data_IF_886445110408
#
_entry.id   IF_886445110408
#
_cell.length_a   1.000
_cell.length_b   1.000
_cell.length_c   1.000
_cell.angle_alpha   90.00
_cell.angle_beta   90.00
_cell.angle_gamma   90.00
#
_symmetry.space_group_name_H-M   'P 1'
#
loop_
_entity.id
_entity.type
_entity.pdbx_description
1 polymer ?
#
# COMPACT_ATOMS: atom_id res chain seq x y z
N UNK A 1 3.46 25.24 9.66
CA UNK A 1 4.74 25.84 10.54
C UNK A 1 5.87 25.76 9.99
N UNK A 2 6.48 26.31 8.77
CA UNK A 2 7.42 26.27 8.41
C UNK A 2 8.76 26.57 9.49
N UNK A 3 9.27 25.27 10.12
CA UNK A 3 10.46 25.29 10.90
C UNK A 3 11.45 26.04 10.69
N UNK A 4 12.65 26.77 11.51
CA UNK A 4 13.98 27.43 11.64
C UNK A 4 15.05 26.20 11.21
N UNK A 5 15.35 26.03 10.78
CA UNK A 5 16.68 25.55 10.02
C UNK A 5 17.57 25.85 11.37
N UNK A 6 17.96 24.33 11.76
CA UNK A 6 18.60 23.96 13.46
C UNK A 6 20.51 24.62 12.81
N UNK A 7 20.67 25.05 14.14
CA UNK A 7 22.59 25.50 13.48
C UNK A 7 23.07 24.07 13.89
N UNK A 8 24.57 23.41 13.45
CA UNK A 8 24.80 22.46 13.18
C UNK A 8 24.04 21.18 13.20
N UNK A 9 23.12 21.12 12.84
CA UNK A 9 22.09 20.00 12.07
C UNK A 9 22.72 18.77 11.97
N UNK A 10 23.87 18.23 11.22
CA UNK A 10 24.37 17.09 10.77
C UNK A 10 24.84 16.76 11.66
N UNK A 11 26.00 17.76 12.45
CA UNK A 11 26.69 17.43 13.86
C UNK A 11 26.07 16.62 15.15
N UNK A 12 24.15 17.31 15.20
CA UNK A 12 23.42 17.02 16.41
C UNK A 12 22.91 15.94 15.81
N UNK A 13 22.43 15.37 14.65
CA UNK A 13 22.09 14.22 14.20
C UNK A 13 23.25 12.80 13.98
N UNK A 14 24.77 13.58 14.10
CA UNK A 14 25.34 12.44 14.14
C UNK A 14 25.58 12.16 15.34
N UNK A 15 25.65 13.27 16.40
CA UNK A 15 25.56 12.64 17.98
C UNK A 15 24.89 11.67 18.05
N UNK A 16 23.76 11.36 17.32
CA UNK A 16 22.40 10.48 17.44
C UNK A 16 22.46 9.70 17.09
N UNK A 17 23.38 9.48 16.37
CA UNK A 17 23.23 7.88 15.26
C UNK A 17 23.16 6.67 15.62
N UNK A 18 23.12 6.50 16.98
CA UNK A 18 22.61 5.56 17.66
C UNK A 18 21.10 5.17 17.90
N UNK A 19 20.29 6.28 17.67
CA UNK A 19 18.70 6.21 17.63
C UNK A 19 18.62 6.69 15.62
N UNK A 20 19.47 6.52 15.15
CA UNK A 20 18.65 6.75 13.43
C UNK A 20 19.35 5.98 12.34
N UNK A 21 17.97 5.69 11.93
CA UNK A 21 18.49 4.64 11.41
C UNK A 21 18.62 4.98 9.72
N UNK A 22 19.88 5.24 9.00
CA UNK A 22 19.96 5.87 8.19
C UNK A 22 19.46 5.20 6.57
N UNK A 23 19.56 3.75 6.72
CA UNK A 23 18.99 2.51 5.45
C UNK A 23 17.73 2.29 6.00
N UNK A 24 16.77 3.04 6.41
CA UNK A 24 15.97 1.91 6.58
C UNK A 24 14.83 0.76 5.68
N UNK A 25 15.44 0.58 4.94
CA UNK A 25 15.46 -0.45 3.47
C UNK A 25 15.96 -1.65 4.35
N UNK A 26 17.72 -1.50 4.60
CA UNK A 26 17.86 -2.72 4.95
C UNK A 26 17.50 -3.15 6.26
N UNK A 27 16.98 -2.53 7.00
CA UNK A 27 16.37 -2.98 8.38
C UNK A 27 14.49 -3.82 7.88
N UNK A 28 14.49 -3.49 6.73
CA UNK A 28 12.85 -4.03 6.34
C UNK A 28 12.81 -5.76 7.00
N UNK A 29 12.08 -5.79 7.58
CA UNK A 29 11.88 -7.52 8.17
C UNK A 29 13.24 -7.81 9.73
N UNK A 30 13.83 -6.68 9.92
CA UNK A 30 14.71 -6.96 11.38
C UNK A 30 15.10 -6.22 12.12
N UNK A 31 13.52 -5.33 12.18
CA UNK A 31 13.05 -4.44 13.37
C UNK A 31 13.03 -5.05 14.58
N UNK A 32 12.52 -6.48 14.39
CA UNK A 32 12.87 -7.08 16.08
C UNK A 32 14.43 -7.21 16.54
N UNK A 33 15.02 -7.54 15.62
CA UNK A 33 16.72 -8.08 16.02
C UNK A 33 17.26 -7.02 17.04
N UNK A 34 16.80 -5.24 16.69
CA UNK A 34 17.49 -3.79 17.23
C UNK A 34 16.93 -4.56 18.87
N UNK A 35 15.93 -5.38 18.97
CA UNK A 35 15.68 -5.37 20.14
C UNK A 35 14.63 -6.77 20.19
N UNK A 36 15.45 -7.77 20.57
CA UNK A 36 14.61 -9.31 19.96
C UNK A 36 13.80 -9.76 21.55
N UNK A 37 13.72 -9.22 22.15
CA UNK A 37 12.78 -9.38 23.90
C UNK A 37 11.30 -8.03 23.40
N UNK A 38 11.68 -7.81 22.33
CA UNK A 38 10.35 -6.36 22.40
C UNK A 38 8.82 -7.77 22.67
N UNK A 39 7.38 -6.91 22.97
CA UNK A 39 6.42 -7.62 22.98
C UNK A 39 5.76 -6.99 21.84
N UNK A 40 6.10 -5.91 21.15
CA UNK A 40 5.31 -5.43 20.00
C UNK A 40 6.03 -3.55 19.22
N UNK A 41 6.35 -3.58 17.87
CA UNK A 41 7.05 -2.86 17.39
C UNK A 41 6.06 -1.52 17.03
N UNK A 42 6.05 -0.19 17.98
CA UNK A 42 4.97 0.59 17.34
C UNK A 42 5.71 1.41 16.77
N UNK A 43 4.85 2.15 15.94
CA UNK A 43 5.40 3.30 14.83
C UNK A 43 4.35 4.42 15.00
N UNK A 44 5.18 5.38 14.89
CA UNK A 44 4.47 7.01 15.32
C UNK A 44 5.12 7.46 13.86
N UNK A 45 3.93 8.32 13.18
CA UNK A 45 3.90 9.23 11.84
C UNK A 45 4.14 10.56 11.95
N UNK A 46 4.87 10.96 11.78
CA UNK A 46 5.24 12.53 12.16
C UNK A 46 5.35 12.73 13.41
N UNK A 47 6.83 12.24 14.07
CA UNK A 47 6.87 12.75 15.44
C UNK A 47 7.43 14.17 15.97
N UNK A 48 7.67 14.84 15.12
CA UNK A 48 8.14 16.47 15.51
C UNK A 48 9.10 16.22 16.74
N UNK A 49 8.98 17.23 17.48
CA UNK A 49 9.99 16.77 18.86
C UNK A 49 10.17 15.91 19.61
N UNK A 50 9.03 14.73 19.22
CA UNK A 50 8.74 13.49 19.96
C UNK A 50 8.93 13.13 21.35
N UNK A 51 8.07 14.59 22.22
CA UNK A 51 7.63 14.38 23.38
C UNK A 51 6.74 13.13 23.95
N UNK A 52 5.47 12.89 22.32
CA UNK A 52 4.99 11.99 22.77
C UNK A 52 5.48 10.20 22.45
N UNK A 53 6.59 10.29 21.73
CA UNK A 53 7.31 9.34 21.47
C UNK A 53 7.98 8.77 22.25
N UNK A 54 9.28 9.76 22.87
CA UNK A 54 10.04 9.75 24.36
C UNK A 54 9.30 9.31 25.33
N UNK A 55 7.95 10.02 25.65
CA UNK A 55 7.41 9.59 27.00
C UNK A 55 6.02 8.45 27.14
N UNK A 56 6.02 8.24 25.63
CA UNK A 56 5.29 6.61 25.16
C UNK A 56 6.45 5.73 25.66
N UNK A 57 7.68 5.78 25.07
CA UNK A 57 8.62 4.85 24.71
C UNK A 57 9.05 4.45 26.39
N UNK A 58 8.97 5.32 26.83
CA UNK A 58 9.80 5.17 28.64
C UNK A 58 8.62 4.89 29.34
N UNK A 59 7.16 4.91 28.85
CA UNK A 59 6.64 4.32 30.16
C UNK A 59 5.95 2.59 29.27
N UNK A 60 6.51 2.66 28.69
CA UNK A 60 6.71 0.86 27.74
C UNK A 60 7.78 0.20 27.16
N UNK A 61 8.78 0.00 27.90
CA UNK A 61 10.26 -0.30 27.82
C UNK A 61 10.23 -1.69 27.40
N UNK A 62 9.15 -2.16 27.63
CA UNK A 62 9.04 -3.93 26.62
C UNK A 62 8.85 -3.59 24.90
N UNK A 63 8.64 -2.23 24.80
CA UNK A 63 8.12 -2.16 23.07
C UNK A 63 9.24 -1.18 22.48
N UNK A 64 9.22 -1.81 21.41
CA UNK A 64 10.32 -1.28 20.52
C UNK A 64 9.11 -0.03 19.58
N UNK A 65 9.80 1.00 19.75
CA UNK A 65 9.65 1.97 18.68
C UNK A 65 10.15 2.79 17.78
N UNK A 66 9.53 3.24 16.29
CA UNK A 66 9.99 3.37 15.29
C UNK A 66 9.18 4.62 14.92
N UNK A 67 9.93 5.98 15.06
CA UNK A 67 9.28 7.63 14.66
C UNK A 67 9.95 7.73 13.43
N UNK A 68 8.60 7.82 12.30
CA UNK A 68 9.05 8.91 11.14
C UNK A 68 8.59 10.28 10.88
N UNK A 69 9.60 11.17 10.54
CA UNK A 69 9.90 12.25 10.53
C UNK A 69 10.40 12.77 8.69
N UNK A 70 9.83 14.00 8.48
CA UNK A 70 10.25 14.11 7.39
C UNK A 70 10.87 15.31 7.53
N UNK A 71 11.16 15.89 8.77
CA UNK A 71 11.76 17.35 8.96
C UNK A 71 12.80 17.16 9.83
N UNK A 72 14.22 16.64 9.11
CA UNK A 72 15.39 16.62 9.99
C UNK A 72 15.68 17.50 11.17
N UNK A 73 14.99 18.71 11.21
CA UNK A 73 15.38 19.99 11.69
C UNK A 73 14.27 19.70 12.70
N UNK A 74 12.71 18.31 13.52
CA UNK A 74 11.85 18.29 14.28
C UNK A 74 12.54 16.51 14.57
N UNK A 75 12.87 16.09 13.84
CA UNK A 75 13.48 14.99 14.16
C UNK A 75 14.61 14.80 14.99
N UNK A 76 15.58 15.38 15.12
CA UNK A 76 16.84 15.99 15.98
C UNK A 76 16.35 15.81 16.87
N UNK A 77 15.44 16.97 17.47
CA UNK A 77 15.16 17.83 18.71
C UNK A 77 14.64 15.99 19.30
N UNK A 78 13.85 15.15 18.86
CA UNK A 78 13.42 14.26 18.77
C UNK A 78 13.98 13.63 19.25
N UNK A 79 15.14 12.59 18.79
CA UNK A 79 16.36 12.18 18.75
C UNK A 79 17.19 12.84 20.56
N UNK A 80 17.33 13.95 20.69
CA UNK A 80 18.39 14.20 21.57
C UNK A 80 16.97 13.89 22.59
N UNK A 81 15.87 14.36 22.86
CA UNK A 81 15.33 14.33 24.04
C UNK A 81 15.04 13.01 24.44
N UNK A 82 15.23 11.97 23.44
CA UNK A 82 15.03 10.09 23.92
C UNK A 82 16.65 10.02 24.42
N UNK A 83 18.01 10.65 24.11
CA UNK A 83 18.66 10.40 24.38
C UNK A 83 19.04 11.35 25.95
N UNK A 84 18.67 11.94 25.85
CA UNK A 84 18.41 12.25 27.39
C UNK A 84 18.08 11.89 28.42
N UNK A 85 16.90 11.13 27.68
CA UNK A 85 15.72 10.30 28.81
C UNK A 85 16.78 8.90 29.19
N UNK A 86 17.57 8.15 28.16
CA UNK A 86 18.38 7.20 28.33
C UNK A 86 17.58 6.25 27.39
N UNK A 87 16.74 6.59 26.10
CA UNK A 87 16.25 5.52 26.27
C UNK A 87 16.45 4.69 24.77
N UNK A 88 16.93 3.33 24.92
CA UNK A 88 17.75 2.31 23.76
C UNK A 88 16.12 1.70 22.96
N UNK A 89 15.17 1.96 23.23
CA UNK A 89 14.09 0.93 22.36
C UNK A 89 12.95 2.14 21.54
N UNK A 90 14.01 3.21 21.45
CA UNK A 90 13.61 3.65 20.40
C UNK A 90 14.43 4.21 18.86
N UNK A 91 14.08 4.12 17.84
CA UNK A 91 14.68 4.12 16.98
C UNK A 91 14.16 5.59 15.64
N UNK A 92 14.75 6.33 14.59
CA UNK A 92 14.17 7.10 14.21
C UNK A 92 14.80 7.37 12.99
N UNK A 93 13.30 7.16 11.63
CA UNK A 93 13.94 7.40 10.69
C UNK A 93 13.69 9.14 9.72
N UNK A 94 14.76 9.14 9.01
CA UNK A 94 14.21 10.24 8.38
C UNK A 94 13.40 10.04 7.19
N UNK A 95 12.19 10.01 6.68
CA UNK A 95 11.70 9.10 5.74
C UNK A 95 9.91 10.19 5.66
N UNK A 96 9.34 9.40 4.72
CA UNK A 96 8.29 9.82 4.16
C UNK A 96 6.77 8.40 4.62
N UNK A 97 5.83 8.82 5.02
CA UNK A 97 4.75 7.70 5.28
C UNK A 97 4.19 7.28 4.27
N UNK A 98 4.53 7.54 2.74
CA UNK A 98 4.19 7.22 1.62
C UNK A 98 5.20 5.85 1.55
N UNK A 99 6.54 5.64 2.15
CA UNK A 99 7.64 4.67 1.35
C UNK A 99 7.38 3.20 2.93
N UNK A 100 6.51 3.65 3.65
CA UNK A 100 6.53 2.42 4.74
C UNK A 100 6.70 0.76 4.26
N UNK A 101 6.21 0.42 3.42
CA UNK A 101 6.39 -0.80 2.61
C UNK A 101 7.93 -0.94 1.94
N UNK A 102 8.59 0.13 1.75
CA UNK A 102 10.19 -0.07 1.98
C UNK A 102 10.56 -0.04 2.93
N UNK A 103 10.71 0.61 4.19
CA UNK A 103 11.26 0.09 5.58
C UNK A 103 10.89 -0.95 6.60
N UNK A 104 9.48 -1.60 6.09
CA UNK A 104 8.59 -2.35 7.00
C UNK A 104 8.01 -4.02 5.83
N UNK A 105 8.41 -4.76 6.65
CA UNK A 105 7.80 -6.05 6.00
C UNK A 105 6.49 -6.07 6.15
N UNK A 106 5.75 -7.12 5.82
CA UNK A 106 4.22 -7.30 6.25
C UNK A 106 4.11 -7.89 7.73
N UNK A 107 2.93 -7.51 8.19
CA UNK A 107 2.68 -7.73 9.54
C UNK A 107 3.93 -7.67 10.64
N UNK A 108 4.78 -6.44 10.10
CA UNK A 108 5.70 -6.33 11.23
C UNK A 108 5.38 -5.25 12.10
N UNK A 109 4.68 -4.07 12.20
CA UNK A 109 4.29 -3.06 12.56
C UNK A 109 3.21 -3.45 13.90
N UNK A 110 2.99 -3.87 14.86
CA UNK A 110 1.66 -3.81 15.62
C UNK A 110 0.80 -3.02 16.21
N UNK A 111 1.16 -1.81 16.25
CA UNK A 111 0.41 -0.44 16.93
C UNK A 111 0.93 0.80 15.90
N UNK A 112 -0.07 1.86 15.68
CA UNK A 112 0.85 2.82 14.26
C UNK A 112 -0.21 3.98 15.01
N UNK A 113 0.86 5.08 15.47
CA UNK A 113 0.11 6.28 16.00
C UNK A 113 0.16 7.38 14.86
N UNK A 114 -0.83 7.98 14.41
CA UNK A 114 -1.18 9.48 14.04
C UNK A 114 -1.16 10.59 14.55
N UNK A 115 -0.95 11.71 14.82
CA UNK A 115 -0.91 12.57 16.13
C UNK A 115 -0.69 13.55 15.37
N UNK A 116 -1.94 14.92 15.18
CA UNK A 116 -2.62 15.78 15.10
C UNK A 116 -1.84 16.31 13.43
N UNK A 117 -2.06 14.73 12.35
CA UNK A 117 -1.28 15.44 11.06
C UNK A 117 -2.17 16.55 10.25
N UNK A 118 -1.32 17.49 9.12
CA UNK A 118 -1.39 18.43 9.06
C UNK A 118 -3.07 17.87 8.48
N UNK A 119 -4.16 18.87 8.26
CA UNK A 119 -5.59 18.32 7.88
C UNK A 119 -5.36 18.77 6.60
N UNK A 120 -4.77 19.58 5.51
CA UNK A 120 -4.49 19.62 3.77
C UNK A 120 -6.51 20.14 3.82
N UNK A 121 -7.03 21.59 4.29
CA UNK A 121 -8.32 21.53 3.86
C UNK A 121 -8.63 22.03 2.82
N UNK A 122 -8.14 21.98 1.45
CA UNK A 122 -8.48 22.12 0.23
C UNK A 122 -8.86 20.37 -0.06
N UNK A 123 -10.25 20.06 -1.00
CA UNK A 123 -10.29 18.62 -1.16
C UNK A 123 -9.54 18.56 -2.46
N UNK A 124 -8.84 19.33 -2.99
CA UNK A 124 -7.74 19.37 -3.92
C UNK A 124 -6.57 18.67 -3.15
N UNK A 125 -5.79 18.67 -2.22
CA UNK A 125 -5.15 18.11 -1.10
C UNK A 125 -5.56 16.92 -0.65
N UNK A 126 -6.89 16.53 -0.62
CA UNK A 126 -7.14 14.91 0.46
C UNK A 126 -6.32 13.96 0.34
N UNK A 127 -5.80 13.83 -1.05
CA UNK A 127 -4.50 12.35 -0.88
C UNK A 127 -3.49 12.80 -0.13
N UNK A 128 -3.01 14.11 0.56
CA UNK A 128 -1.96 14.34 1.01
C UNK A 128 -2.40 14.06 2.85
N UNK A 129 -2.99 13.86 3.11
CA UNK A 129 -3.97 13.61 4.47
C UNK A 129 -3.55 11.91 4.66
N UNK A 130 -2.81 12.05 6.04
CA UNK A 130 -1.84 10.62 6.30
C UNK A 130 -3.37 9.83 7.29
N UNK A 131 -4.65 9.85 6.89
CA UNK A 131 -5.55 9.64 7.06
C UNK A 131 -6.23 8.67 6.06
N UNK A 132 -6.15 9.46 4.38
CA UNK A 132 -6.37 9.08 3.00
C UNK A 132 -6.54 7.76 3.14
N UNK A 133 -7.82 6.75 2.72
CA UNK A 133 -7.48 5.78 2.14
C UNK A 133 -6.13 4.88 1.55
N UNK A 134 -5.51 5.75 0.89
CA UNK A 134 -4.01 5.21 0.34
C UNK A 134 -3.40 5.32 1.06
N UNK A 135 -3.10 5.80 1.43
CA UNK A 135 -2.31 5.77 2.92
C UNK A 135 -2.57 4.87 3.87
N UNK A 136 -3.74 4.97 4.38
CA UNK A 136 -4.07 3.83 5.81
C UNK A 136 -4.37 2.31 4.77
N UNK A 137 -4.11 1.95 3.58
CA UNK A 137 -4.09 1.00 3.00
C UNK A 137 -2.30 0.72 2.30
N UNK A 138 -1.48 1.88 2.54
CA UNK A 138 -0.50 1.02 2.97
C UNK A 138 0.22 0.84 4.37
N UNK A 139 -0.54 1.75 5.38
CA UNK A 139 -0.49 1.12 6.77
C UNK A 139 -0.67 -0.21 7.17
N UNK A 140 -2.15 -0.57 5.78
CA UNK A 140 -2.41 -2.39 6.45
C UNK A 140 -1.23 -2.98 6.16
N UNK A 141 -0.47 -2.79 5.18
CA UNK A 141 0.42 -3.81 4.26
C UNK A 141 1.53 -4.25 5.65
N UNK A 142 2.05 -3.35 6.25
CA UNK A 142 2.81 -3.38 7.51
C UNK A 142 2.28 -3.53 8.70
N UNK A 143 0.71 -3.30 9.43
CA UNK A 143 0.43 -3.69 10.29
C UNK A 143 0.12 -5.01 10.13
N UNK A 144 0.34 -5.83 10.83
CA UNK A 144 -0.10 -7.59 11.56
C UNK A 144 -1.95 -7.36 11.35
N UNK A 145 -2.42 -8.68 11.34
CA UNK A 145 -3.85 -8.96 11.57
C UNK A 145 -4.26 -8.60 13.21
N UNK A 146 -5.09 -7.67 13.29
CA UNK A 146 -5.86 -7.34 14.78
C UNK A 146 -4.67 -5.92 15.22
N UNK A 147 -3.81 -5.73 13.75
CA UNK A 147 -3.22 -4.57 14.45
C UNK A 147 -3.97 -3.07 14.55
N UNK A 148 -3.50 -2.10 15.23
CA UNK A 148 -4.16 -0.81 15.71
C UNK A 148 -3.51 0.56 15.06
N UNK A 149 -4.41 1.42 14.34
CA UNK A 149 -4.39 2.82 14.34
C UNK A 149 -4.59 3.42 15.48
N UNK A 150 -4.03 4.61 16.17
CA UNK A 150 -4.67 5.27 16.78
C UNK A 150 -4.19 6.73 16.80
N UNK A 151 -5.31 7.33 16.00
CA UNK A 151 -5.54 8.40 15.22
C UNK A 151 -5.89 9.54 16.52
N UNK A 152 -5.04 10.68 16.69
CA UNK A 152 -5.77 12.04 17.02
C UNK A 152 -6.10 12.66 16.58
N UNK A 153 -6.68 13.85 16.78
CA UNK A 153 -7.21 15.12 15.66
C UNK A 153 -7.86 16.77 16.76
N UNK A 154 -6.82 17.87 16.82
CA UNK A 154 -8.35 19.02 17.00
C UNK A 154 -9.13 19.46 16.00
N UNK A 155 -8.49 18.81 14.79
CA UNK A 155 -9.09 19.08 13.35
C UNK A 155 -10.28 18.44 12.99
N UNK A 156 -11.46 19.09 13.62
CA UNK A 156 -12.83 18.42 13.58
C UNK A 156 -13.33 18.06 12.04
N UNK A 157 -13.10 18.49 11.02
CA UNK A 157 -13.67 18.36 9.96
C UNK A 157 -12.22 17.17 9.33
N UNK A 158 -11.46 17.03 9.71
CA UNK A 158 -10.35 16.64 9.35
C UNK A 158 -10.63 14.78 10.14
N UNK A 159 -10.73 15.00 11.24
CA UNK A 159 -11.59 14.20 11.69
C UNK A 159 -12.74 13.02 11.10
N UNK A 160 -13.86 13.66 11.43
CA UNK A 160 -15.16 13.50 10.83
C UNK A 160 -14.69 12.55 9.62
N UNK A 161 -14.16 13.24 8.54
CA UNK A 161 -13.38 12.87 7.14
C UNK A 161 -12.73 11.44 7.12
N UNK A 162 -11.51 11.28 8.01
CA UNK A 162 -11.16 10.64 8.41
C UNK A 162 -11.84 9.03 8.97
N UNK A 163 -12.59 9.53 9.35
CA UNK A 163 -13.80 8.12 10.00
C UNK A 163 -14.51 7.24 8.71
N UNK A 164 -14.74 7.87 7.59
CA UNK A 164 -15.05 7.52 6.64
C UNK A 164 -13.90 6.64 5.63
N UNK A 165 -12.62 7.12 6.01
CA UNK A 165 -11.75 6.34 5.01
C UNK A 165 -11.16 4.86 5.70
N UNK A 166 -11.48 5.43 7.17
CA UNK A 166 -11.10 3.74 7.88
C UNK A 166 -11.74 2.81 6.90
N UNK A 167 -13.22 2.57 7.05
CA UNK A 167 -13.85 1.34 6.65
C UNK A 167 -13.52 0.93 5.70
N UNK A 168 -13.27 2.32 4.73
CA UNK A 168 -12.88 1.90 3.28
C UNK A 168 -11.55 1.04 3.16
N UNK A 169 -10.71 1.44 3.83
CA UNK A 169 -9.48 0.58 3.72
C UNK A 169 -9.10 -0.60 5.10
N UNK A 170 -10.51 -0.80 5.05
CA UNK A 170 -10.63 -2.39 5.57
C UNK A 170 -9.97 -2.13 7.31
N UNK A 171 -10.34 -0.81 8.26
CA UNK A 171 -10.33 -1.22 9.21
C UNK A 171 -11.45 -0.94 10.72
N UNK A 172 -11.70 -1.56 11.41
CA UNK A 172 -12.80 -1.51 12.14
C UNK A 172 -12.84 -0.36 13.24
N UNK A 173 -13.97 0.39 13.42
CA UNK A 173 -13.45 1.86 13.92
C UNK A 173 -14.18 1.84 15.62
N UNK A 174 -13.23 1.61 16.30
CA UNK A 174 -13.90 1.75 17.92
C UNK A 174 -13.24 2.91 18.55
N UNK A 175 -13.28 3.37 20.27
CA UNK A 175 -13.35 4.33 20.90
C UNK A 175 -13.17 5.81 20.49
N UNK A 176 -14.56 6.02 19.39
CA UNK A 176 -14.81 7.11 18.51
C UNK A 176 -14.76 8.27 19.82
N UNK A 177 -13.36 9.24 20.06
CA UNK A 177 -14.45 10.22 20.73
C UNK A 177 -13.86 11.76 20.55
N UNK A 178 -15.26 12.67 20.20
CA UNK A 178 -14.67 13.91 20.03
C UNK A 178 -14.58 14.98 21.15
N UNK A 179 -13.94 14.73 22.50
CA UNK A 179 -12.95 15.09 23.28
C UNK A 179 -12.46 13.90 23.99
N UNK A 180 -11.40 13.57 23.79
CA UNK A 180 -9.99 12.51 24.49
C UNK A 180 -10.01 12.73 26.13
N UNK A 181 -10.30 14.62 26.61
CA UNK A 181 -9.71 14.47 27.49
C UNK A 181 -11.12 14.88 28.99
N UNK A 182 -12.24 14.64 28.49
CA UNK A 182 -13.86 15.16 29.18
C UNK A 182 -13.43 14.86 30.50
N UNK A 183 -13.12 13.64 30.94
CA UNK A 183 -12.92 13.21 32.02
C UNK A 183 -11.30 13.55 32.95
N UNK A 184 -10.72 13.72 32.38
CA UNK A 184 -9.23 14.31 32.92
C UNK A 184 -8.29 14.11 31.77
N UNK A 185 -7.37 14.00 31.88
CA UNK A 185 -5.93 13.98 30.63
C UNK A 185 -5.88 12.05 30.57
N UNK A 186 -6.00 11.55 29.50
CA UNK A 186 -6.10 10.27 28.83
C UNK A 186 -4.88 10.06 28.17
N UNK A 187 -3.76 9.26 28.49
CA UNK A 187 -2.33 9.10 28.08
C UNK A 187 -1.48 10.24 28.09
N UNK A 188 -0.72 9.72 27.10
CA UNK A 188 0.52 10.93 27.04
C UNK A 188 0.07 11.72 25.79
N UNK A 189 0.00 12.80 25.99
CA UNK A 189 0.02 14.23 25.67
C UNK A 189 1.52 14.21 24.58
N UNK A 190 1.27 14.71 23.39
CA UNK A 190 2.09 15.78 22.29
C UNK A 190 2.52 17.00 23.15
N UNK A 191 3.14 18.14 22.57
CA UNK A 191 3.98 19.20 23.24
C UNK A 191 2.19 20.18 22.29
N UNK A 192 1.92 19.56 20.99
CA UNK A 192 1.10 20.19 20.59
C UNK A 192 -0.72 20.34 21.35
N UNK A 193 -0.91 18.86 21.48
CA UNK A 193 -1.80 18.38 22.36
C UNK A 193 -1.85 19.07 23.57
N UNK A 194 -0.92 19.28 24.56
CA UNK A 194 -1.17 20.38 25.79
C UNK A 194 -1.35 21.72 25.60
N UNK A 195 -0.76 22.26 24.21
CA UNK A 195 -1.12 24.06 24.18
C UNK A 195 -2.40 23.70 23.75
N UNK A 196 -3.22 22.91 22.73
CA UNK A 196 -4.57 23.15 22.49
C UNK A 196 -5.62 22.45 23.58
N UNK A 197 -5.08 21.49 24.40
CA UNK A 197 -6.42 21.18 25.68
C UNK A 197 -6.11 22.33 26.39
N UNK A 198 -5.05 22.68 26.76
CA UNK A 198 -4.73 24.73 27.38
C UNK A 198 -5.69 25.61 27.07
N UNK A 199 -5.94 25.64 25.87
CA UNK A 199 -7.01 26.13 25.17
C UNK A 199 -8.04 26.06 25.28
N UNK A 200 -8.62 25.16 25.64
CA UNK A 200 -9.93 24.26 25.47
C UNK A 200 -10.42 23.96 24.58
N UNK A 201 -9.63 23.45 23.50
CA UNK A 201 -10.05 22.64 22.24
C UNK A 201 -10.49 21.20 22.44
N UNK A 202 -11.41 20.81 22.19
CA UNK A 202 -11.70 19.12 22.38
C UNK A 202 -10.57 18.70 21.09
N UNK A 203 -10.13 17.64 22.15
CA UNK A 203 -9.26 16.48 21.15
C UNK A 203 -10.04 15.41 20.59
N UNK A 204 -10.15 15.07 19.12
CA UNK A 204 -10.71 13.82 18.83
C UNK A 204 -10.13 12.54 18.87
N UNK A 205 -10.17 11.54 19.13
CA UNK A 205 -9.88 10.29 18.88
C UNK A 205 -10.32 9.36 18.26
N UNK A 206 -9.73 8.31 17.51
CA UNK A 206 -10.69 7.21 17.42
C UNK A 206 -9.06 5.80 17.23
N UNK A 207 -9.73 4.79 17.25
CA UNK A 207 -8.86 3.51 17.13
C UNK A 207 -9.25 2.72 16.06
N UNK A 208 -8.35 2.54 14.70
CA UNK A 208 -8.89 1.43 13.86
C UNK A 208 -8.27 0.57 13.56
N UNK A 209 -8.74 -0.89 13.87
CA UNK A 209 -8.47 -2.16 13.86
C UNK A 209 -8.28 -2.97 12.69
N UNK A 210 -7.13 -3.41 11.86
CA UNK A 210 -7.10 -3.97 11.08
C UNK A 210 -8.15 -5.35 10.78
N UNK A 211 -9.18 -5.62 10.52
CA UNK A 211 -9.80 -6.58 10.04
C UNK A 211 -8.99 -7.76 8.71
N UNK A 212 -9.58 -8.64 9.30
CA UNK A 212 -9.29 -9.86 8.42
C UNK A 212 -10.48 -10.07 6.81
N UNK A 213 -9.87 -9.16 5.95
CA UNK A 213 -10.45 -9.58 4.66
C UNK A 213 -11.50 -10.92 4.16
N UNK A 214 -11.98 -10.87 4.00
CA UNK A 214 -12.73 -12.14 3.20
C UNK A 214 -12.16 -12.62 2.30
N UNK A 215 -10.98 -14.42 2.85
CA UNK A 215 -10.79 -15.16 1.34
C UNK A 215 -10.99 -15.63 0.79
N UNK A 216 -11.95 -14.57 0.11
CA UNK A 216 -12.49 -15.27 -1.27
C UNK A 216 -10.91 -15.46 -2.68
N UNK A 217 -11.55 -16.88 -2.70
CA UNK A 217 -10.21 -16.64 -4.08
C UNK A 217 -10.57 -15.55 -5.76
N UNK A 218 -9.55 -15.22 -6.22
CA UNK A 218 -9.21 -14.77 -6.90
C UNK A 218 -10.27 -14.33 -7.80
N UNK A 219 -10.78 -15.39 -8.73
CA UNK A 219 -10.92 -16.11 -9.52
C UNK A 219 -12.55 -16.16 -9.52
N UNK A 220 -13.09 -16.16 -7.99
CA UNK A 220 -14.47 -16.10 -7.49
C UNK A 220 -14.85 -14.97 -7.62
N UNK A 221 -13.74 -13.87 -6.92
CA UNK A 221 -14.51 -12.46 -7.11
C UNK A 221 -14.51 -11.67 -8.20
N UNK A 222 -13.55 -12.38 -9.15
CA UNK A 222 -13.81 -11.43 -10.23
C UNK A 222 -14.77 -11.91 -10.95
N UNK A 223 -15.52 -13.39 -10.62
CA UNK A 223 -16.56 -14.06 -11.29
C UNK A 223 -17.87 -12.96 -10.76
N UNK A 224 -17.42 -12.63 -9.42
CA UNK A 224 -18.78 -11.66 -8.99
C UNK A 224 -19.16 -10.88 -9.41
N UNK A 225 -17.95 -9.55 -10.17
CA UNK A 225 -17.78 -8.59 -10.40
C UNK A 225 -17.96 -8.28 -11.86
N UNK A 226 -18.13 -9.30 -12.63
CA UNK A 226 -18.46 -9.79 -14.14
C UNK A 226 -19.39 -10.82 -14.32
N UNK A 227 -20.29 -10.39 -13.77
CA UNK A 227 -21.00 -11.73 -13.90
C UNK A 227 -21.49 -11.91 -15.30
N UNK A 228 -21.47 -11.10 -16.93
CA UNK A 228 -21.55 -11.47 -17.79
C UNK A 228 -20.72 -12.15 -18.60
N UNK A 229 -19.31 -12.53 -18.17
CA UNK A 229 -18.38 -13.05 -18.39
C UNK A 229 -18.24 -14.76 -17.83
N UNK A 230 -18.89 -15.73 -18.14
CA UNK A 230 -18.09 -16.91 -17.86
C UNK A 230 -16.60 -16.93 -17.81
N UNK A 231 -15.95 -17.30 -16.38
CA UNK A 231 -14.11 -16.37 -16.04
C UNK A 231 -14.01 -18.27 -15.88
N UNK A 232 -13.16 -18.97 -16.66
CA UNK A 232 -12.60 -20.25 -16.35
C UNK A 232 -10.83 -20.43 -17.08
N UNK A 233 -10.44 -20.92 -16.30
CA UNK A 233 -8.84 -21.66 -16.38
C UNK A 233 -8.85 -22.06 -18.28
N UNK A 234 -7.94 -21.84 -19.10
CA UNK A 234 -7.34 -21.99 -20.26
C UNK A 234 -7.31 -23.01 -20.37
N UNK A 235 -7.61 -24.80 -21.42
CA UNK A 235 -7.40 -25.42 -21.32
C UNK A 235 -6.76 -25.93 -22.57
N UNK A 236 -6.35 -27.10 -22.92
CA UNK A 236 -5.46 -27.83 -23.94
C UNK A 236 -6.88 -27.69 -25.18
N UNK A 237 -8.05 -28.11 -24.93
CA UNK A 237 -9.02 -27.52 -26.03
C UNK A 237 -9.38 -25.72 -26.43
N UNK A 238 -8.91 -25.36 -25.64
CA UNK A 238 -8.96 -23.61 -25.68
C UNK A 238 -7.98 -23.22 -26.82
N UNK A 239 -7.21 -23.66 -26.76
CA UNK A 239 -5.52 -23.68 -27.17
C UNK A 239 -5.68 -22.60 -28.65
N UNK A 240 -6.30 -23.21 -29.34
CA UNK A 240 -6.89 -22.80 -30.65
C UNK A 240 -7.60 -22.00 -31.11
N UNK A 241 -8.65 -21.91 -30.34
CA UNK A 241 -9.62 -20.38 -29.76
C UNK A 241 -8.34 -19.03 -29.29
N UNK A 242 -7.99 -19.62 -28.46
CA UNK A 242 -6.59 -18.86 -27.93
C UNK A 242 -5.53 -18.06 -28.97
N UNK A 243 -5.08 -18.95 -29.32
CA UNK A 243 -4.11 -18.64 -30.58
C UNK A 243 -4.87 -17.20 -31.67
N UNK A 244 -6.23 -17.99 -32.25
CA UNK A 244 -7.07 -17.27 -32.95
C UNK A 244 -7.25 -15.50 -32.46
N UNK A 245 -7.53 -15.51 -31.13
CA UNK A 245 -7.66 -14.11 -30.90
C UNK A 245 -6.29 -13.77 -30.37
N UNK A 246 -5.33 -14.23 -30.35
CA UNK A 246 -4.22 -13.11 -30.11
C UNK A 246 -3.42 -12.96 -31.66
N UNK A 247 -3.74 -13.61 -32.91
CA UNK A 247 -3.53 -13.59 -34.20
C UNK A 247 -4.40 -12.55 -34.84
N UNK A 248 -5.77 -12.35 -34.03
CA UNK A 248 -6.15 -11.18 -34.16
C UNK A 248 -6.18 -9.78 -34.02
N UNK A 249 -4.90 -9.89 -33.08
CA UNK A 249 -4.35 -8.57 -32.02
C UNK A 249 -2.80 -8.54 -32.98
N UNK A 250 -2.76 -9.32 -33.97
CA UNK A 250 -1.28 -8.94 -34.84
C UNK A 250 -0.12 -7.33 -34.48
N UNK A 251 -0.95 -6.55 -34.28
CA UNK A 251 -0.02 -4.85 -34.02
C UNK A 251 0.43 -5.13 -32.83
N UNK A 252 -0.10 -5.63 -32.37
CA UNK A 252 0.37 -5.51 -30.53
C UNK A 252 2.23 -6.46 -30.68
N UNK A 253 2.20 -7.05 -31.46
CA UNK A 253 3.36 -8.30 -31.54
C UNK A 253 4.29 -7.50 -32.41
N UNK A 254 3.58 -6.44 -33.24
CA UNK A 254 4.59 -5.61 -34.09
C UNK A 254 4.86 -4.52 -33.10
N UNK A 255 4.59 -4.14 -32.19
CA UNK A 255 5.34 -3.34 -30.98
C UNK A 255 6.65 -3.88 -30.70
N UNK A 256 7.45 -4.53 -31.18
CA UNK A 256 8.60 -5.07 -29.88
C UNK A 256 9.30 -6.09 -31.21
N UNK A 257 9.04 -5.94 -32.10
CA UNK A 257 9.43 -7.38 -32.58
C UNK A 257 8.98 -8.77 -32.74
N UNK A 258 8.36 -9.00 -31.93
CA UNK A 258 7.80 -9.97 -31.54
C UNK A 258 7.13 -11.15 -32.11
N UNK A 259 8.16 -12.31 -32.02
CA UNK A 259 7.00 -13.51 -32.84
C UNK A 259 5.94 -13.60 -33.03
N UNK A 260 5.07 -13.56 -33.72
CA UNK A 260 4.06 -14.60 -33.64
C UNK A 260 3.30 -15.00 -33.07
N UNK A 261 2.73 -15.48 -32.00
CA UNK A 261 2.15 -16.49 -30.87
C UNK A 261 2.06 -18.09 -32.03
N UNK A 262 2.03 -18.70 -31.14
CA UNK A 262 2.26 -19.85 -31.43
C UNK A 262 1.50 -21.50 -30.49
N UNK A 263 0.59 -21.90 -30.92
CA UNK A 263 0.76 -23.08 -29.54
C UNK A 263 1.53 -23.57 -28.26
N UNK A 264 2.50 -23.62 -29.10
CA UNK A 264 3.46 -23.71 -28.30
C UNK A 264 4.10 -21.99 -27.22
N UNK A 265 4.19 -20.96 -27.51
CA UNK A 265 4.17 -19.97 -26.59
C UNK A 265 2.87 -19.60 -25.94
N UNK A 266 2.28 -20.33 -26.38
CA UNK A 266 0.58 -20.00 -25.13
C UNK A 266 0.88 -21.19 -24.11
N UNK A 267 1.15 -22.05 -24.46
CA UNK A 267 1.51 -23.38 -23.14
C UNK A 267 2.84 -22.90 -23.11
N UNK A 268 4.01 -22.03 -23.21
CA UNK A 268 5.25 -21.30 -22.45
C UNK A 268 4.62 -20.26 -21.47
N UNK A 269 3.75 -19.48 -21.99
CA UNK A 269 3.14 -18.22 -21.18
C UNK A 269 2.17 -18.81 -19.90
N UNK A 270 1.75 -19.91 -20.09
CA UNK A 270 0.72 -21.01 -19.17
C UNK A 270 1.25 -21.34 -18.29
N UNK A 271 3.14 -22.08 -18.33
CA UNK A 271 3.45 -22.51 -17.86
C UNK A 271 4.36 -21.38 -17.03
N UNK A 272 5.00 -20.44 -17.14
CA UNK A 272 5.82 -19.41 -17.28
C UNK A 272 5.30 -18.78 -15.65
N UNK A 273 6.35 -18.93 -14.67
CA UNK A 273 5.94 -18.09 -13.24
C UNK A 273 7.38 -17.16 -12.94
N UNK A 274 6.97 -16.63 -12.32
CA UNK A 274 7.38 -15.01 -11.69
C UNK A 274 8.39 -16.10 -10.76
N UNK A 275 9.76 -15.34 -10.33
CA UNK A 275 10.57 -15.94 -9.26
C UNK A 275 9.65 -16.40 -7.89
N UNK A 276 9.92 -17.56 -7.10
CA UNK A 276 9.30 -17.96 -5.95
C UNK A 276 7.47 -18.08 -5.76
N UNK A 277 6.94 -18.05 -7.07
CA UNK A 277 5.95 -17.92 -7.25
C UNK A 277 5.38 -19.77 -7.48
N UNK A 278 4.29 -20.21 -6.96
CA UNK A 278 3.94 -21.53 -7.38
C UNK A 278 2.53 -21.19 -8.63
N UNK A 279 2.65 -22.98 -9.29
CA UNK A 279 1.22 -22.93 -9.85
C UNK A 279 0.09 -22.44 -9.64
N UNK A 280 -0.11 -22.96 -8.44
CA UNK A 280 -1.27 -22.47 -7.30
C UNK A 280 -1.55 -20.71 -7.68
N UNK A 281 -0.34 -20.08 -7.50
CA UNK A 281 -0.83 -18.67 -7.36
C UNK A 281 -1.00 -18.41 -8.83
N UNK A 282 -0.84 -19.04 -10.00
CA UNK A 282 -1.47 -18.42 -11.50
C UNK A 282 -2.54 -19.34 -11.61
N UNK A 283 -2.87 -17.46 -12.37
CA UNK A 283 -4.93 -18.08 -12.48
C UNK A 283 -4.52 -17.24 -14.50
N UNK A 284 -4.16 -18.53 -15.37
CA UNK A 284 -4.32 -18.01 -16.73
C UNK A 284 -6.01 -18.52 -17.55
N UNK A 285 -6.83 -17.76 -17.16
CA UNK A 285 -8.08 -17.29 -17.95
C UNK A 285 -8.66 -17.12 -18.99
N UNK A 286 -10.07 -17.64 -19.77
CA UNK A 286 -10.53 -16.97 -20.77
C UNK A 286 -11.68 -16.41 -19.91
N UNK A 287 -12.07 -15.18 -20.65
CA UNK A 287 -13.11 -14.76 -20.35
C UNK A 287 -14.29 -14.91 -21.39
N UNK A 288 -15.22 -15.85 -21.62
CA UNK A 288 -16.21 -15.82 -22.20
C UNK A 288 -17.41 -15.59 -22.48
N UNK A 289 -17.80 -14.94 -23.26
CA UNK A 289 -19.44 -14.20 -23.23
C UNK A 289 -20.13 -15.04 -24.62
N UNK A 290 -21.35 -16.05 -23.79
CA UNK A 290 -22.48 -16.20 -25.27
C UNK A 290 -21.45 -17.57 -25.67
N UNK A 291 -20.90 -18.47 -25.32
CA UNK A 291 -19.83 -19.50 -25.91
C UNK A 291 -18.62 -18.84 -26.61
N UNK A 292 -18.30 -17.12 -26.69
CA UNK A 292 -17.45 -16.99 -27.33
C UNK A 292 -15.77 -16.48 -27.03
N UNK A 293 -14.86 -16.91 -26.99
CA UNK A 293 -13.91 -16.14 -26.05
C UNK A 293 -13.62 -14.69 -26.65
N UNK A 294 -13.86 -13.74 -25.46
CA UNK A 294 -13.88 -12.34 -25.47
C UNK A 294 -12.56 -11.72 -24.71
N UNK A 295 -11.76 -12.37 -23.59
CA UNK A 295 -10.66 -12.18 -23.69
C UNK A 295 -9.80 -13.34 -23.31
N UNK A 296 -8.28 -12.81 -22.71
CA UNK A 296 -7.35 -13.75 -22.25
C UNK A 296 -6.63 -12.72 -20.92
N UNK A 297 -6.84 -13.46 -19.45
CA UNK A 297 -6.19 -12.71 -18.71
C UNK A 297 -5.29 -13.31 -17.90
N UNK A 298 -4.22 -13.38 -17.21
CA UNK A 298 -3.07 -13.97 -16.80
C UNK A 298 -2.89 -13.13 -15.82
N UNK A 299 -2.93 -13.56 -14.43
CA UNK A 299 -2.96 -13.56 -13.12
C UNK A 299 -1.96 -14.26 -12.16
N UNK A 300 -0.78 -13.47 -11.44
CA UNK A 300 -0.16 -14.31 -10.68
C UNK A 300 -0.38 -13.69 -9.19
N UNK A 301 -0.78 -13.94 -8.34
CA UNK A 301 -1.45 -13.84 -6.51
C UNK A 301 0.21 -13.90 -6.12
N UNK A 302 0.30 -12.73 -5.41
CA UNK A 302 1.70 -12.68 -3.90
C UNK A 302 3.17 -12.47 -5.19
N UNK A 303 2.82 -11.62 -6.07
CA UNK A 303 3.91 -11.28 -6.79
C UNK A 303 4.18 -9.48 -7.23
N UNK A 304 4.83 -9.12 -7.06
CA UNK A 304 6.29 -9.02 -6.34
C UNK A 304 6.03 -9.08 -4.63
N UNK A 305 4.90 -9.16 -4.03
CA UNK A 305 5.45 -9.33 -2.58
C UNK A 305 3.60 -9.96 -2.79
N UNK A 306 3.55 -10.46 -0.99
CA UNK A 306 2.58 -11.89 -0.61
C UNK A 306 1.27 -11.31 -0.98
N UNK A 307 0.89 -9.79 -0.91
CA UNK A 307 -0.14 -9.23 -0.91
C UNK A 307 -0.64 -8.49 -2.26
N UNK A 308 -0.14 -8.56 -3.76
CA UNK A 308 0.16 -8.20 -4.89
C UNK A 308 -0.31 -9.30 -5.46
N UNK A 309 -1.64 -8.85 -6.51
CA UNK A 309 -1.68 -9.14 -7.55
C UNK A 309 -1.17 -9.18 -8.55
N UNK A 310 -0.24 -9.53 -9.40
CA UNK A 310 0.25 -9.16 -10.73
C UNK A 310 -0.86 -9.28 -12.00
N UNK A 311 -1.31 -8.75 -12.79
CA UNK A 311 -1.42 -8.83 -14.38
C UNK A 311 -0.35 -8.96 -15.34
N UNK A 312 -0.11 -10.36 -15.94
CA UNK A 312 0.70 -10.57 -16.35
C UNK A 312 0.56 -10.32 -17.97
N UNK A 313 -0.84 -10.50 -18.15
CA UNK A 313 -1.17 -10.45 -19.45
C UNK A 313 -2.47 -9.90 -19.65
N UNK A 314 -2.97 -9.06 -20.41
CA UNK A 314 -4.25 -8.83 -21.14
C UNK A 314 -4.75 -8.72 -22.50
N UNK A 315 -5.12 -9.35 -23.19
CA UNK A 315 -5.75 -9.12 -24.31
C UNK A 315 -7.47 -9.43 -24.58
N UNK A 316 -7.94 -8.48 -25.18
CA UNK A 316 -9.20 -8.66 -25.41
C UNK A 316 -9.33 -9.01 -27.06
N UNK A 317 -10.72 -9.43 -27.58
CA UNK A 317 -10.67 -9.77 -29.20
C UNK A 317 -10.44 -8.65 -29.75
N UNK A 318 -10.29 -8.28 -31.15
CA UNK A 318 -10.08 -7.20 -31.34
C UNK A 318 -10.91 -6.92 -32.07
N UNK A 319 -12.14 -7.48 -32.56
CA UNK A 319 -13.62 -6.71 -32.65
C UNK A 319 -13.94 -6.11 -31.68
N UNK A 320 -13.82 -6.87 -30.41
CA UNK A 320 -14.10 -5.66 -29.51
C UNK A 320 -13.82 -4.50 -28.68
N UNK A 321 -12.35 -4.30 -29.42
CA UNK A 321 -11.88 -3.00 -28.74
C UNK A 321 -12.77 -1.98 -29.56
N UNK A 322 -12.42 -1.03 -28.02
CA UNK A 322 -12.95 0.74 -28.11
C UNK A 322 -14.54 0.01 -27.63
N UNK A 323 -15.21 -0.89 -27.66
CA UNK A 323 -16.16 -0.91 -27.02
C UNK A 323 -16.87 -1.67 -25.49
N UNK A 324 -15.76 -1.05 -24.66
CA UNK A 324 -15.70 -0.86 -23.57
C UNK A 324 -14.89 -1.96 -22.34
N UNK A 325 -15.21 -3.14 -23.18
CA UNK A 325 -14.97 -4.57 -22.58
C UNK A 325 -13.48 -4.52 -22.15
N UNK A 326 -12.58 -4.04 -22.51
CA UNK A 326 -11.07 -3.85 -21.72
C UNK A 326 -11.56 -2.94 -20.45
N UNK A 327 -11.88 -2.03 -20.99
CA UNK A 327 -12.29 -0.90 -19.53
C UNK A 327 -12.99 -1.87 -18.35
N UNK A 328 -14.10 -2.35 -18.73
CA UNK A 328 -15.10 -3.37 -17.97
C UNK A 328 -14.36 -4.36 -17.08
N UNK A 329 -13.22 -4.76 -17.58
CA UNK A 329 -11.92 -5.96 -17.26
C UNK A 329 -11.55 -5.25 -16.04
N UNK A 330 -11.39 -4.27 -16.21
CA UNK A 330 -9.97 -3.92 -15.47
C UNK A 330 -10.20 -2.97 -14.01
N UNK A 331 -11.65 -2.49 -14.44
CA UNK A 331 -12.67 -1.24 -13.48
C UNK A 331 -12.73 -2.87 -12.43
N UNK A 332 -13.26 -3.84 -12.89
CA UNK A 332 -13.32 -4.99 -11.75
C UNK A 332 -12.23 -5.37 -10.87
N UNK A 333 -10.96 -5.16 -11.65
CA UNK A 333 -9.32 -5.94 -10.84
C UNK A 333 -9.67 -5.66 -9.21
N UNK A 334 -9.64 -3.90 -8.93
CA UNK A 334 -9.33 -3.73 -7.65
C UNK A 334 -10.06 -4.38 -6.70
N UNK A 335 -11.62 -4.17 -7.27
CA UNK A 335 -12.38 -4.57 -6.55
C UNK A 335 -12.38 -5.96 -5.66
N UNK A 336 -11.88 -7.34 -6.68
CA UNK A 336 -11.61 -8.50 -6.90
C UNK A 336 -10.24 -8.78 -6.27
N UNK A 337 -9.36 -7.88 -5.85
CA UNK A 337 -8.28 -8.09 -5.93
C UNK A 337 -8.11 -7.81 -4.24
N UNK A 338 -8.88 -6.75 -3.61
CA UNK A 338 -9.85 -6.42 -2.28
C UNK A 338 -10.25 -7.55 -1.77
N UNK A 339 -11.23 -8.13 -2.22
CA UNK A 339 -12.06 -9.40 -1.68
C UNK A 339 -11.31 -10.39 -1.56
N UNK A 340 -10.20 -10.76 -2.58
CA UNK A 340 -8.94 -11.81 -2.17
C UNK A 340 -8.09 -11.29 -1.21
N UNK A 341 -7.72 -10.27 -0.55
CA UNK A 341 -7.56 -9.86 0.67
C UNK A 341 -5.96 -9.34 0.22
N UNK A 342 -5.97 -9.22 -1.46
CA UNK A 342 -4.25 -8.26 -2.04
C UNK A 342 -4.67 -6.99 -1.64
N UNK A 343 -3.48 -6.42 -1.28
CA UNK A 343 -3.41 -4.51 -1.44
C UNK A 343 -3.13 -3.96 -2.56
N UNK A 344 -2.42 -4.74 -3.71
CA UNK A 344 -2.58 -3.63 -4.42
C UNK A 344 -2.34 -4.81 -5.79
N UNK A 345 -2.55 -4.04 -7.12
CA UNK A 345 -2.57 -4.71 -8.37
C UNK A 345 -1.32 -4.12 -8.96
N UNK A 346 -0.22 -4.86 -9.70
CA UNK A 346 0.64 -4.59 -10.40
C UNK A 346 0.78 -5.32 -11.77
N UNK A 347 1.37 -4.24 -12.62
CA UNK A 347 1.75 -5.05 -14.08
C UNK A 347 2.86 -4.33 -14.65
N UNK A 348 3.50 -4.83 -15.87
CA UNK A 348 4.90 -4.11 -16.25
C UNK A 348 4.02 -3.99 -17.88
N UNK A 349 4.27 -2.52 -18.41
CA UNK A 349 3.59 -2.14 -19.85
C UNK A 349 4.23 -2.21 -20.47
N UNK A 350 4.73 -2.66 -21.58
CA UNK A 350 5.93 -2.68 -22.80
C UNK A 350 6.18 -0.75 -23.24
N UNK A 351 7.48 -0.54 -22.98
CA UNK A 351 7.79 1.27 -23.27
C UNK A 351 7.09 1.36 -24.59
N UNK A 352 7.69 0.66 -25.45
CA UNK A 352 6.61 0.49 -26.96
C UNK A 352 5.06 0.92 -27.09
N UNK A 353 4.70 0.53 -25.85
CA UNK A 353 3.01 0.21 -26.37
C UNK A 353 2.41 1.63 -25.49
N UNK A 354 2.54 2.51 -26.09
CA UNK A 354 2.02 3.83 -25.77
C UNK A 354 0.61 3.71 -25.25
N UNK A 355 -0.27 3.21 -26.07
CA UNK A 355 -1.71 3.35 -26.32
C UNK A 355 -2.13 2.82 -25.07
N UNK A 356 -1.38 1.50 -24.79
CA UNK A 356 -1.82 0.35 -23.62
C UNK A 356 -1.52 1.28 -22.34
N UNK A 357 -0.18 1.83 -22.06
CA UNK A 357 0.48 2.70 -21.10
C UNK A 357 -1.27 3.55 -20.69
N UNK A 358 -1.09 4.50 -21.88
CA UNK A 358 -2.27 5.72 -21.97
C UNK A 358 -3.84 4.95 -20.94
N UNK A 359 -4.09 3.50 -21.77
CA UNK A 359 -5.58 3.13 -20.92
C UNK A 359 -5.10 2.48 -19.91
N UNK A 360 -3.48 1.92 -18.87
CA UNK A 360 -3.92 2.26 -17.77
C UNK A 360 -3.82 2.79 -16.54
N UNK A 361 -3.20 4.21 -17.24
CA UNK A 361 -3.45 5.46 -16.49
C UNK A 361 -4.53 5.82 -16.21
N UNK A 362 -5.63 5.76 -17.76
CA UNK A 362 -7.29 6.20 -17.41
C UNK A 362 -7.82 5.12 -16.88
N UNK A 363 -7.62 4.12 -16.47
CA UNK A 363 -7.89 2.82 -15.18
C UNK A 363 -7.68 3.18 -13.70
N UNK A 364 -6.56 4.23 -13.36
CA UNK A 364 -6.20 4.60 -12.27
C UNK A 364 -4.48 4.06 -12.06
N UNK A 365 -3.96 3.03 -12.80
CA UNK A 365 -2.88 3.03 -12.03
C UNK A 365 -1.89 4.11 -12.53
N UNK A 366 -0.61 4.12 -11.55
CA UNK A 366 0.48 5.15 -11.75
C UNK A 366 1.36 4.26 -11.61
N UNK A 367 2.61 5.13 -12.77
CA UNK A 367 3.93 4.41 -12.83
C UNK A 367 4.79 4.80 -10.94
N UNK A 368 5.13 3.27 -11.39
CA UNK A 368 6.24 3.20 -9.98
C UNK A 368 7.95 3.46 -10.23
N UNK A 369 7.88 2.72 -11.40
CA UNK A 369 8.99 2.10 -11.53
C UNK A 369 9.47 2.24 -13.02
N UNK A 370 10.66 2.12 -13.91
CA UNK A 370 10.83 1.76 -14.93
C UNK A 370 11.64 0.19 -14.22
N UNK A 371 11.60 -1.52 -15.31
CA UNK A 371 11.75 -2.44 -15.06
C UNK A 371 11.97 -2.98 -16.38
N UNK A 372 12.29 -4.89 -16.32
CA UNK A 372 12.45 -4.98 -17.84
C UNK A 372 11.89 -6.50 -17.22
N UNK A 373 11.18 -7.41 -18.13
CA UNK A 373 10.88 -8.47 -18.29
C UNK A 373 11.50 -9.57 -18.68
N UNK A 374 11.03 -10.77 -18.71
CA UNK A 374 11.81 -12.06 -19.30
C UNK A 374 11.74 -11.33 -20.97
N UNK A 375 13.24 -11.56 -21.43
CA UNK A 375 13.58 -11.40 -22.50
C UNK A 375 13.91 -9.72 -22.61
N UNK A 376 14.41 -9.41 -21.85
CA UNK A 376 15.18 -7.70 -21.43
C UNK A 376 14.50 -6.73 -22.02
N UNK A 377 13.16 -7.01 -22.84
CA UNK A 377 12.27 -5.81 -22.86
C UNK A 377 11.99 -4.72 -21.70
N UNK A 378 12.28 -3.34 -22.12
CA UNK A 378 12.07 -2.16 -21.19
C UNK A 378 10.38 -2.09 -21.04
N UNK A 379 9.77 -2.09 -19.62
CA UNK A 379 8.61 -1.46 -19.24
C UNK A 379 8.53 -0.67 -17.92
N UNK A 380 7.23 -0.51 -18.07
CA UNK A 380 6.55 0.94 -16.60
C UNK A 380 5.94 -0.26 -16.62
N UNK A 381 6.96 -0.11 -14.89
CA UNK A 381 6.03 -1.04 -13.61
C UNK A 381 5.02 -0.52 -13.07
N UNK A 382 3.73 -0.84 -13.34
CA UNK A 382 2.61 -0.18 -12.65
C UNK A 382 1.71 -0.20 -11.79
N UNK A 383 1.30 0.45 -11.05
CA UNK A 383 0.87 -0.15 -9.45
C UNK A 383 -0.66 0.55 -9.38
N UNK A 384 -2.15 -0.01 -9.17
CA UNK A 384 -3.13 0.56 -8.70
C UNK A 384 -3.46 -0.52 -7.67
N UNK A 385 -3.64 0.56 -5.94
CA UNK A 385 -4.11 0.00 -4.78
C UNK A 385 -5.58 -0.69 -5.25
N UNK A 386 -6.01 -2.00 -4.04
CA UNK A 386 -6.96 -2.56 -4.20
C UNK A 386 -7.93 -2.15 -3.58
N UNK A 387 -9.47 -1.75 -4.01
CA UNK A 387 -10.71 -0.96 -3.83
C UNK A 387 -11.49 -2.17 -3.32
N UNK A 388 -12.03 -1.82 -2.10
CA UNK A 388 -13.35 -2.21 -1.86
C UNK A 388 -14.54 -1.44 -2.33
N UNK A 389 -15.51 -2.08 -2.60
CA UNK A 389 -16.50 -0.53 -2.79
C UNK A 389 -17.60 -0.68 -1.70
#
# INVERSE_FOLDING_TARGET
MRMRKKKNLDRRMENCADLWIKNPAAQRGKWRELMPQAQGVRLELGCGKGRFTAETAQANPQDLYVAVERVPDAMVIAMERCREKGLHNVFFIDGDAACLSDYFAPDEVDLLYINFCDPWPSVKHSRRRLTHENFLRGYRQVLRDGGEIHFKSDNRDLFEWSLFQFPKAGFELSQVTRNLHEHGICGVMTDYEEKFHNLGTPINRCVGTKVALPDVPVLEALGQRLPQFEIRSVGEEDLTTVLALMEGNAPYYEIQSQEMPSLRSIREDMAALPPRCTQEQKHYVGLWQDGKLVGVLDLVEGYPRERTLWVGFLMVAAPLHRQGVGRTIVQALPGAAADAGMDSIRLGCLKGNTKGHDFWLAMGFQDLRDGEVRGGSAVWIMEQLAEHE
#
